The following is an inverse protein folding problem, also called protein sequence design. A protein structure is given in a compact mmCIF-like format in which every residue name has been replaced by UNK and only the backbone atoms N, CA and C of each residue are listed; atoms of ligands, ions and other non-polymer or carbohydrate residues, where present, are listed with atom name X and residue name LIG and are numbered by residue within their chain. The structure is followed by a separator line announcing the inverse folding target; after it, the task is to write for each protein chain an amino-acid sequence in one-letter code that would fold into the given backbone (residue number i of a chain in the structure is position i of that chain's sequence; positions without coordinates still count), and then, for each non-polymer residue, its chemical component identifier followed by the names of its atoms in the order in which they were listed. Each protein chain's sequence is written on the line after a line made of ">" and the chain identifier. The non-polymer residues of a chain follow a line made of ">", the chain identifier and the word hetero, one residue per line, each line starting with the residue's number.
data_IF_868788413696
#
_entry.id   IF_868788413696
#
_cell.length_a   1.000
_cell.length_b   1.000
_cell.length_c   1.000
_cell.angle_alpha   90.00
_cell.angle_beta   90.00
_cell.angle_gamma   90.00
#
_symmetry.space_group_name_H-M   'P 1'
#
loop_
_entity.id
_entity.type
_entity.pdbx_description
1 polymer ?
#
# COMPACT_ATOMS: atom_id res chain seq x y z
N UNK A 1 -17.94 -2.81 23.84
CA UNK A 1 -16.30 -2.46 23.02
C UNK A 1 -15.60 -1.80 24.26
N UNK A 2 -14.20 -2.29 24.47
CA UNK A 2 -13.25 -1.91 24.84
C UNK A 2 -12.15 -0.89 24.12
N UNK A 3 -12.10 0.07 24.25
CA UNK A 3 -11.71 0.63 23.61
C UNK A 3 -9.79 0.59 23.67
N UNK A 4 -8.86 0.42 22.92
CA UNK A 4 -7.64 0.66 22.80
C UNK A 4 -6.83 1.20 23.54
N UNK A 5 -5.94 1.35 24.11
CA UNK A 5 -4.87 2.38 24.64
C UNK A 5 -4.39 3.24 23.76
N UNK A 6 -4.08 4.70 23.71
CA UNK A 6 -3.59 5.55 23.03
C UNK A 6 -2.12 4.85 22.27
N UNK A 7 -1.31 4.26 22.74
CA UNK A 7 -0.30 3.59 22.72
C UNK A 7 -0.63 2.43 21.74
N UNK A 8 -1.57 1.93 22.08
CA UNK A 8 -1.89 1.03 20.42
C UNK A 8 -2.24 1.47 19.50
N UNK A 9 -3.11 2.59 19.70
CA UNK A 9 -3.74 3.42 18.65
C UNK A 9 -2.59 4.02 17.30
N UNK A 10 -1.70 3.88 18.08
CA UNK A 10 -0.19 4.94 17.59
C UNK A 10 0.33 4.15 17.41
N UNK A 11 0.57 2.51 17.89
CA UNK A 11 1.21 1.48 16.90
C UNK A 11 0.52 1.28 15.87
N UNK A 12 -0.75 1.26 15.59
CA UNK A 12 -1.73 0.83 14.55
C UNK A 12 -1.47 1.65 12.91
N UNK A 13 -1.29 3.36 13.86
CA UNK A 13 -1.17 4.54 12.36
C UNK A 13 0.00 3.95 12.09
N UNK A 14 0.73 3.61 12.81
CA UNK A 14 2.76 3.27 12.48
C UNK A 14 2.68 2.10 11.50
N UNK A 15 1.50 0.92 11.90
CA UNK A 15 1.96 -0.14 11.29
C UNK A 15 1.01 0.03 10.05
N UNK A 16 -0.31 0.65 9.81
CA UNK A 16 -1.05 0.85 8.94
C UNK A 16 -1.06 2.52 8.09
N UNK A 17 0.10 2.99 8.00
CA UNK A 17 -0.22 4.16 7.13
C UNK A 17 -1.32 5.05 6.50
N UNK A 18 -1.62 5.91 6.39
CA UNK A 18 -2.25 5.80 4.89
C UNK A 18 -1.72 5.89 3.37
N UNK A 19 -2.39 4.97 2.72
CA UNK A 19 -1.97 4.14 1.60
C UNK A 19 -1.63 3.20 1.52
N UNK A 20 -1.46 2.12 2.48
CA UNK A 20 -1.37 0.91 3.09
C UNK A 20 -1.98 0.21 2.32
N UNK A 21 -1.79 -0.91 1.53
CA UNK A 21 -2.61 -1.79 0.85
C UNK A 21 -2.45 -3.05 1.44
N UNK A 22 -3.70 -3.28 1.74
CA UNK A 22 -4.53 -4.81 2.58
C UNK A 22 -5.46 -5.57 1.67
N UNK A 23 -5.61 -6.60 1.94
CA UNK A 23 -6.55 -7.79 1.69
C UNK A 23 -7.46 -8.01 2.39
N UNK A 24 -8.64 -8.07 2.71
CA UNK A 24 -9.54 -8.80 3.82
C UNK A 24 -9.17 -10.10 3.68
N UNK A 25 -9.23 -10.44 5.31
CA UNK A 25 -9.39 -12.06 5.44
C UNK A 25 -10.51 -12.65 5.89
N UNK A 26 -11.13 -11.51 7.06
CA UNK A 26 -12.74 -12.05 7.96
C UNK A 26 -12.96 -10.62 8.42
N UNK A 27 -14.11 -10.93 8.49
CA UNK A 27 -14.87 -9.84 9.07
C UNK A 27 -16.35 -10.23 8.82
N UNK A 28 -16.89 -10.12 10.19
CA UNK A 28 -18.52 -10.74 10.48
C UNK A 28 -19.41 -9.42 10.66
N UNK A 29 -19.46 -9.70 9.02
CA UNK A 29 -20.85 -8.57 8.90
C UNK A 29 -21.78 -8.66 7.92
N UNK A 30 -22.85 -8.74 7.34
CA UNK A 30 -23.63 -9.47 6.77
C UNK A 30 -23.61 -8.16 5.18
N UNK A 31 -23.24 -6.69 5.59
CA UNK A 31 -22.49 -6.22 4.26
C UNK A 31 -20.97 -6.83 4.31
N UNK A 32 -20.37 -7.19 4.55
CA UNK A 32 -18.92 -7.09 5.00
C UNK A 32 -18.23 -7.10 3.16
N UNK A 33 -17.14 -6.74 2.86
CA UNK A 33 -16.55 -7.16 1.31
C UNK A 33 -16.07 -8.69 1.13
N UNK A 34 -16.46 -9.52 -0.02
CA UNK A 34 -15.83 -10.79 -0.49
C UNK A 34 -14.85 -10.91 0.38
N UNK A 35 -14.20 -12.04 1.08
CA UNK A 35 -12.75 -12.23 1.34
C UNK A 35 -11.67 -12.38 0.28
N UNK A 36 -10.78 -11.79 0.59
CA UNK A 36 -9.75 -11.16 -0.72
C UNK A 36 -10.40 -10.46 -1.30
N UNK A 37 -11.26 -9.40 -1.03
CA UNK A 37 -11.28 -7.91 -1.27
C UNK A 37 -9.97 -7.12 -1.26
N UNK A 38 -9.44 -5.86 -1.81
CA UNK A 38 -8.45 -5.29 -1.60
C UNK A 38 -8.62 -4.19 -1.08
N UNK A 39 -8.12 -3.30 -0.45
CA UNK A 39 -8.65 -1.79 0.31
C UNK A 39 -6.81 -1.17 0.62
N UNK A 40 -7.29 0.28 0.06
CA UNK A 40 -6.29 1.04 0.86
C UNK A 40 -6.54 1.68 1.78
N UNK A 41 -5.78 1.99 2.90
CA UNK A 41 -6.19 2.59 4.25
C UNK A 41 -6.47 3.95 3.59
N UNK A 42 -7.18 4.80 4.20
CA UNK A 42 -7.05 6.09 3.77
C UNK A 42 -6.33 6.66 5.64
N UNK A 43 -6.77 6.34 6.74
CA UNK A 43 -6.55 6.78 7.96
C UNK A 43 -6.75 5.45 9.06
N UNK A 44 -6.50 6.02 10.38
CA UNK A 44 -6.66 5.24 11.55
C UNK A 44 -7.12 6.11 12.58
N UNK A 45 -8.61 5.49 13.07
CA UNK A 45 -9.37 6.88 14.06
C UNK A 45 -8.64 6.09 15.00
N UNK A 46 -9.50 7.13 16.18
CA UNK A 46 -9.24 7.04 17.83
C UNK A 46 -9.53 5.74 18.28
N UNK A 47 -10.06 5.21 17.68
CA UNK A 47 -10.34 3.27 18.18
C UNK A 47 -9.59 2.65 17.73
N UNK A 48 -8.69 2.98 16.94
CA UNK A 48 -7.79 1.76 16.34
C UNK A 48 -8.20 1.11 15.11
N UNK A 49 -9.21 1.30 14.60
CA UNK A 49 -9.92 1.20 13.21
C UNK A 49 -9.50 1.83 12.16
N UNK A 50 -8.92 0.98 11.12
CA UNK A 50 -8.65 1.10 9.72
C UNK A 50 -9.55 1.77 9.19
N UNK A 51 -10.17 3.57 8.35
CA UNK A 51 -10.57 4.02 7.27
C UNK A 51 -10.11 3.50 6.43
N UNK A 52 -11.40 2.85 5.42
CA UNK A 52 -10.85 2.02 3.95
C UNK A 52 -11.40 2.55 3.18
N UNK A 53 -11.09 2.87 1.53
CA UNK A 53 -11.07 2.68 0.51
C UNK A 53 -11.11 0.67 -0.36
N UNK A 54 -12.01 0.31 -0.19
CA UNK A 54 -12.32 -1.09 -0.86
C UNK A 54 -12.22 -0.65 -2.34
N UNK A 55 -11.62 -1.87 -3.15
CA UNK A 55 -11.83 -1.59 -4.81
C UNK A 55 -12.93 -1.87 -4.99
N UNK A 56 -13.98 -2.43 -4.71
CA UNK A 56 -14.87 -3.16 -4.63
C UNK A 56 -16.02 -1.74 -4.21
N UNK A 57 -15.71 -0.76 -3.65
CA UNK A 57 -16.50 0.53 -3.23
C UNK A 57 -17.06 0.54 -2.18
N UNK A 58 -17.16 -1.00 -1.09
CA UNK A 58 -17.42 -0.29 0.28
C UNK A 58 -17.00 0.32 1.17
N UNK A 59 -18.18 0.65 2.00
CA UNK A 59 -17.82 1.37 2.61
C UNK A 59 -17.70 0.83 4.51
N UNK A 60 -17.25 -0.38 4.31
CA UNK A 60 -16.97 -0.39 5.84
C UNK A 60 -15.51 -0.66 5.89
N UNK A 61 -15.25 0.08 7.51
CA UNK A 61 -13.80 0.01 8.21
C UNK A 61 -13.18 -1.58 8.67
N UNK A 62 -12.36 -1.47 8.66
CA UNK A 62 -11.70 -2.63 9.14
C UNK A 62 -10.99 -2.47 10.91
N UNK A 63 -12.24 -2.92 11.81
CA UNK A 63 -12.76 -2.51 13.16
C UNK A 63 -11.33 -3.66 13.99
N UNK A 64 -10.46 -3.09 14.75
CA UNK A 64 -9.23 -3.64 15.55
C UNK A 64 -9.50 -4.54 16.17
N UNK A 65 -8.96 -5.64 16.88
CA UNK A 65 -9.62 -7.03 17.31
C UNK A 65 -11.02 -7.48 16.80
N UNK A 66 -11.65 -7.18 16.01
CA UNK A 66 -12.92 -7.70 15.65
C UNK A 66 -12.44 -8.45 13.84
N UNK A 67 -12.18 -7.37 12.80
CA UNK A 67 -11.75 -7.55 11.60
C UNK A 67 -10.29 -8.79 11.58
N UNK A 68 -10.07 -9.07 10.16
CA UNK A 68 -8.92 -9.16 9.66
C UNK A 68 -8.38 -8.99 8.31
N UNK A 69 -7.40 -8.41 8.41
CA UNK A 69 -6.60 -7.83 7.04
C UNK A 69 -5.06 -8.49 7.15
N UNK A 70 -4.66 -8.34 5.78
CA UNK A 70 -3.34 -8.67 5.77
C UNK A 70 -2.71 -7.55 4.64
N UNK A 71 -1.62 -7.26 5.18
CA UNK A 71 -1.45 -6.63 4.43
C UNK A 71 -0.61 -6.82 2.94
N UNK A 72 -0.70 -6.15 1.81
CA UNK A 72 0.12 -6.61 0.61
C UNK A 72 0.93 -5.39 0.14
N UNK A 73 1.69 -5.61 -0.86
CA UNK A 73 2.45 -4.98 -1.69
C UNK A 73 1.53 -3.75 -2.63
N UNK A 74 1.55 -2.82 -2.44
CA UNK A 74 1.27 -1.34 -2.80
C UNK A 74 1.44 -1.45 -4.69
N UNK A 75 2.47 -1.61 -5.05
CA UNK A 75 3.52 -2.02 -6.10
C UNK A 75 4.71 -2.79 -5.80
N UNK A 76 4.67 -3.29 -6.66
CA UNK A 76 5.94 -3.81 -7.49
C UNK A 76 6.78 -3.37 -7.96
N UNK A 77 8.45 -3.26 -8.10
CA UNK A 77 9.47 -2.67 -9.36
C UNK A 77 10.22 -3.79 -9.47
N UNK A 78 10.62 -3.45 -11.19
CA UNK A 78 11.18 -4.50 -11.24
C UNK A 78 12.64 -3.37 -12.08
N UNK A 79 13.45 -3.56 -11.92
CA UNK A 79 14.96 -3.13 -12.05
C UNK A 79 15.86 -3.91 -12.55
N UNK A 80 17.21 -3.75 -13.32
CA UNK A 80 17.82 -4.54 -13.79
C UNK A 80 17.13 -5.82 -13.17
N UNK A 81 16.40 -6.87 -13.44
CA UNK A 81 15.84 -7.89 -12.90
C UNK A 81 15.66 -8.08 -11.68
N UNK A 82 16.14 -6.78 -10.70
CA UNK A 82 15.67 -6.96 -9.53
C UNK A 82 14.60 -6.85 -9.32
N UNK A 83 13.77 -7.90 -8.98
CA UNK A 83 12.29 -7.33 -7.85
C UNK A 83 12.20 -6.89 -6.61
N UNK A 84 11.15 -5.71 -6.57
CA UNK A 84 11.24 -4.95 -5.09
C UNK A 84 9.72 -4.41 -4.65
N UNK A 85 9.01 -5.29 -3.64
CA UNK A 85 7.47 -4.95 -3.11
C UNK A 85 8.24 -4.15 -2.41
N UNK A 86 6.97 -2.98 -2.34
CA UNK A 86 7.11 -1.94 -1.90
C UNK A 86 5.39 -1.54 -1.25
N UNK A 87 5.36 -1.68 0.50
CA UNK A 87 3.80 -1.27 0.47
C UNK A 87 3.15 0.09 0.53
N UNK A 88 4.04 1.19 0.38
CA UNK A 88 3.85 2.21 0.12
C UNK A 88 4.54 2.97 -1.52
N UNK A 89 3.66 2.98 -2.39
CA UNK A 89 3.89 3.57 -3.78
C UNK A 89 4.25 5.42 -3.55
N UNK A 90 4.13 5.81 -2.71
CA UNK A 90 4.38 6.97 -2.08
C UNK A 90 6.56 6.69 -1.71
N UNK A 91 6.69 5.25 -1.52
CA UNK A 91 8.50 5.56 -0.95
C UNK A 91 9.00 5.22 -1.93
N UNK A 92 8.28 4.20 -2.96
CA UNK A 92 8.83 3.38 -4.04
C UNK A 92 9.46 5.38 -5.29
N UNK A 93 8.40 6.07 -4.91
CA UNK A 93 8.42 7.10 -5.64
C UNK A 93 9.70 7.72 -5.27
N UNK A 94 9.86 7.89 -3.86
CA UNK A 94 10.84 8.72 -3.39
C UNK A 94 12.49 8.49 -3.71
N UNK A 95 11.99 6.72 -3.58
CA UNK A 95 14.01 5.98 -3.90
C UNK A 95 13.86 6.38 -5.34
N UNK A 96 12.67 5.73 -6.61
CA UNK A 96 13.31 6.28 -8.00
C UNK A 96 13.80 7.82 -8.20
N UNK A 97 12.95 8.43 -7.39
CA UNK A 97 13.05 10.41 -7.64
C UNK A 97 14.47 10.57 -7.38
N UNK A 98 15.28 10.13 -5.99
CA UNK A 98 16.17 10.17 -5.42
C UNK A 98 17.52 9.65 -6.49
N UNK A 99 17.34 8.38 -7.10
CA UNK A 99 17.94 7.58 -7.46
C UNK A 99 18.28 8.55 -8.96
N UNK A 100 16.93 8.89 -9.46
CA UNK A 100 17.35 9.68 -11.28
C UNK A 100 18.18 10.88 -10.69
N UNK A 101 17.94 11.51 -9.67
CA UNK A 101 18.87 12.93 -9.63
C UNK A 101 20.49 12.93 -8.87
N UNK A 102 20.86 11.42 -8.70
CA UNK A 102 21.91 10.74 -8.54
C UNK A 102 22.44 9.90 -9.72
N UNK A 103 21.80 9.44 -10.96
CA UNK A 103 22.38 8.76 -11.95
C UNK A 103 22.61 9.13 -13.69
N UNK A 104 23.18 8.39 -14.47
CA UNK A 104 23.31 9.45 -15.80
C UNK A 104 23.20 8.85 -16.60
N UNK A 105 22.89 9.22 -17.55
CA UNK A 105 22.67 8.29 -19.11
C UNK A 105 21.46 7.27 -18.86
N UNK A 106 22.05 5.83 -19.36
CA UNK A 106 20.97 4.78 -19.89
C UNK A 106 20.59 4.60 -17.94
N UNK A 107 20.93 4.38 -16.92
CA UNK A 107 20.84 4.13 -15.63
C UNK A 107 19.48 5.60 -15.19
N UNK A 108 19.41 6.61 -15.42
CA UNK A 108 18.77 7.69 -15.16
C UNK A 108 17.40 7.08 -16.19
N UNK A 109 17.34 7.41 -17.39
CA UNK A 109 16.59 6.80 -18.19
C UNK A 109 15.56 5.95 -17.58
N UNK A 110 16.40 4.58 -17.16
CA UNK A 110 15.33 3.57 -16.52
C UNK A 110 14.56 4.01 -15.22
N UNK A 111 15.31 4.52 -14.30
CA UNK A 111 14.77 5.12 -13.54
C UNK A 111 13.49 5.94 -13.46
N UNK A 112 13.75 6.51 -14.51
CA UNK A 112 13.26 7.68 -15.05
C UNK A 112 11.45 7.14 -15.14
N UNK A 113 11.79 5.98 -15.54
CA UNK A 113 10.51 5.16 -16.66
C UNK A 113 10.01 4.89 -15.47
N UNK A 114 10.65 4.05 -14.51
CA UNK A 114 10.00 3.07 -13.35
C UNK A 114 9.19 4.11 -12.40
N UNK A 115 9.66 5.38 -12.11
CA UNK A 115 8.96 6.75 -11.66
C UNK A 115 7.96 7.34 -12.71
N UNK A 116 8.10 7.47 -13.83
CA UNK A 116 6.76 7.68 -14.58
C UNK A 116 5.77 6.69 -14.53
N UNK A 117 5.76 5.01 -14.58
CA UNK A 117 4.47 4.08 -14.13
C UNK A 117 4.44 4.05 -13.01
N UNK A 118 4.75 4.58 -11.73
CA UNK A 118 4.49 4.79 -10.40
C UNK A 118 3.74 5.91 -10.53
N UNK A 119 4.04 6.94 -10.81
CA UNK A 119 2.91 8.21 -11.35
C UNK A 119 1.77 7.69 -11.75
N UNK A 120 1.49 6.80 -13.13
CA UNK A 120 0.38 6.27 -14.02
C UNK A 120 -0.03 5.39 -12.87
N UNK A 121 0.23 5.09 -11.73
CA UNK A 121 -0.75 4.42 -11.03
C UNK A 121 -0.70 2.82 -11.46
N UNK A 122 0.45 2.31 -12.30
CA UNK A 122 0.46 1.26 -12.35
C UNK A 122 0.98 0.11 -11.04
N UNK A 123 0.46 -1.15 -10.90
CA UNK A 123 0.40 -2.55 -9.88
C UNK A 123 2.10 -2.80 -9.93
N UNK A 124 2.36 -2.68 -11.41
CA UNK A 124 3.92 -3.33 -11.30
C UNK A 124 4.75 -2.22 -12.74
N UNK A 125 5.92 -2.06 -12.11
CA UNK A 125 6.69 -1.12 -12.50
C UNK A 125 8.35 -1.94 -13.15
N UNK A 126 8.37 -1.39 -14.29
CA UNK A 126 9.91 -1.77 -15.09
C UNK A 126 10.43 -0.97 -15.42
N UNK A 127 11.93 -1.58 -15.28
CA UNK A 127 12.51 -0.55 -17.10
C UNK A 127 12.67 -0.70 -18.03
N UNK A 128 11.86 -2.44 -18.11
CA UNK A 128 11.63 -2.92 -19.45
C UNK A 128 12.61 -3.55 -20.58
N UNK A 129 13.93 -3.55 -19.71
CA UNK A 129 14.41 -3.93 -20.37
C UNK A 129 15.17 -5.94 -20.14
N UNK A 130 13.85 -6.05 -19.58
CA UNK A 130 13.39 -7.83 -19.27
C UNK A 130 12.69 -8.15 -19.98
N UNK A 131 12.26 -7.41 -21.47
CA UNK A 131 11.70 -8.53 -22.49
C UNK A 131 12.79 -9.10 -23.46
#
# INVERSE_FOLDING_TARGET
>A
MKFPSREIVESIRREYPAGTRVELVQMDDVLAPPIGTKGTVKDVDDTGSLLMRWDNGSGLNVVYGEDVVKKIPAVRTVCYGRTEEWSSRREAEKFFLRAIAVSEGSEQSRYAKIYAELKMGMEICTDGEDA
#
